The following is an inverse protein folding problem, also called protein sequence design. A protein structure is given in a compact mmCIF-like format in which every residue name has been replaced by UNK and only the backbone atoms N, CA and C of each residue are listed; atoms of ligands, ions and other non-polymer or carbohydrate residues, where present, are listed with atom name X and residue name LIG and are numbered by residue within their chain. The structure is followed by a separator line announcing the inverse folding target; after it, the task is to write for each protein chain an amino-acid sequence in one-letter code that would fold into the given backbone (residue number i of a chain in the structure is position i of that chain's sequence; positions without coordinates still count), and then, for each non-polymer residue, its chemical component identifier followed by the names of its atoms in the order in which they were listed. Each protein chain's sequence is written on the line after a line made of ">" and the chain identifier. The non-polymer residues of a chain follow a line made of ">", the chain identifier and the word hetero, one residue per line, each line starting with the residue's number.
data_IF_479456711211
#
_entry.id   IF_479456711211
#
_cell.length_a   1.000
_cell.length_b   1.000
_cell.length_c   1.000
_cell.angle_alpha   90.00
_cell.angle_beta   90.00
_cell.angle_gamma   90.00
#
_symmetry.space_group_name_H-M   'P 1'
#
loop_
_entity.id
_entity.type
_entity.pdbx_description
1 polymer ?
#
# COMPACT_ATOMS: atom_id res chain seq x y z
N UNK A 1 -7.80 -7.46 -15.33
CA UNK A 1 -8.56 -7.41 -13.85
C UNK A 1 -7.41 -6.69 -13.04
N UNK A 2 -8.20 -5.41 -12.05
CA UNK A 2 -7.66 -4.99 -11.26
C UNK A 2 -7.70 -6.04 -9.91
N UNK A 3 -6.48 -5.87 -8.63
CA UNK A 3 -6.18 -6.17 -7.43
C UNK A 3 -5.90 -5.81 -6.98
N UNK A 4 -5.97 -5.80 -5.06
CA UNK A 4 -5.63 -5.09 -4.23
C UNK A 4 -4.64 -6.10 -3.47
N UNK A 5 -3.48 -6.08 -3.05
CA UNK A 5 -3.51 -7.23 -1.86
C UNK A 5 -2.86 -5.90 -0.81
N UNK A 6 -3.34 -6.77 0.55
CA UNK A 6 -2.88 -5.98 1.99
C UNK A 6 -2.49 -6.90 2.74
N UNK A 7 -1.18 -6.96 3.44
CA UNK A 7 -0.60 -7.87 4.83
C UNK A 7 -0.40 -7.07 5.36
N UNK A 8 -0.61 -7.70 6.70
CA UNK A 8 -0.16 -6.97 8.14
C UNK A 8 0.76 -7.77 8.73
N UNK A 9 1.66 -7.93 9.20
CA UNK A 9 2.62 -8.76 9.60
C UNK A 9 2.61 -8.22 11.22
N UNK A 10 2.21 -9.12 12.20
CA UNK A 10 2.62 -9.05 14.04
C UNK A 10 4.02 -8.89 14.44
N UNK A 11 5.03 -9.40 13.92
CA UNK A 11 5.99 -9.41 13.93
C UNK A 11 6.64 -9.79 12.68
N UNK A 12 7.17 -8.84 12.10
CA UNK A 12 8.18 -8.65 10.87
C UNK A 12 9.55 -8.56 11.09
N UNK A 13 10.13 -9.56 10.14
CA UNK A 13 12.16 -9.74 10.41
C UNK A 13 12.35 -8.45 10.10
N UNK A 14 13.80 -8.26 10.05
CA UNK A 14 14.85 -7.30 9.57
C UNK A 14 14.49 -6.46 8.73
N UNK A 15 14.08 -5.47 8.38
CA UNK A 15 14.01 -4.80 7.31
C UNK A 15 12.64 -5.20 6.52
N UNK A 16 11.83 -5.51 7.01
CA UNK A 16 10.39 -6.19 6.29
C UNK A 16 9.38 -5.16 6.94
N UNK A 17 8.61 -4.29 6.07
CA UNK A 17 8.12 -3.26 6.59
C UNK A 17 6.68 -4.05 7.25
N UNK A 18 6.17 -3.90 8.29
CA UNK A 18 5.04 -4.64 8.80
C UNK A 18 3.20 -4.60 8.24
N UNK A 19 3.80 -3.20 7.19
CA UNK A 19 2.47 -3.73 6.34
C UNK A 19 2.25 -3.30 5.27
N UNK A 20 1.95 -3.61 4.25
CA UNK A 20 2.00 -3.61 2.80
C UNK A 20 0.78 -3.85 1.99
N UNK A 21 0.84 -2.62 0.77
CA UNK A 21 -0.16 -2.58 0.26
C UNK A 21 0.22 -2.52 -1.13
N UNK A 22 -0.12 -3.52 -2.52
CA UNK A 22 0.18 -3.84 -3.51
C UNK A 22 -1.16 -3.53 -4.41
N UNK A 23 -0.77 -2.87 -5.63
CA UNK A 23 -1.93 -2.73 -6.69
C UNK A 23 -1.31 -3.58 -7.35
N UNK A 24 -2.46 -4.06 -8.37
CA UNK A 24 -1.98 -5.22 -9.43
C UNK A 24 -3.14 -5.05 -11.08
N UNK A 25 -2.42 -4.34 -11.93
CA UNK A 25 -3.53 -4.56 -13.26
C UNK A 25 -2.82 -5.68 -14.33
N UNK A 26 -4.11 -6.57 -14.35
CA UNK A 26 -3.88 -7.83 -15.03
C UNK A 26 -2.23 -8.44 -14.92
N UNK A 27 -1.84 -8.59 -13.07
CA UNK A 27 -1.12 -9.39 -12.73
C UNK A 27 0.47 -8.46 -13.02
N UNK A 28 0.66 -7.17 -13.30
CA UNK A 28 1.18 -6.47 -13.59
C UNK A 28 1.32 -5.46 -12.27
N UNK A 29 2.42 -5.22 -11.26
CA UNK A 29 2.07 -4.53 -10.38
C UNK A 29 2.44 -2.91 -10.84
N UNK A 30 1.55 -2.15 -10.10
CA UNK A 30 1.26 -0.83 -10.57
C UNK A 30 1.63 0.45 -9.55
N UNK A 31 1.53 -0.33 -7.95
CA UNK A 31 1.47 0.50 -7.29
C UNK A 31 1.54 -0.24 -5.86
N UNK A 32 2.58 0.51 -4.89
CA UNK A 32 3.13 -0.22 -3.59
C UNK A 32 2.92 1.21 -2.82
N UNK A 33 2.63 0.02 -1.28
CA UNK A 33 2.75 1.04 -0.31
C UNK A 33 3.43 0.15 0.91
N UNK A 34 3.89 0.99 1.35
CA UNK A 34 4.66 0.48 2.55
C UNK A 34 4.99 1.00 4.01
N UNK A 35 4.77 0.29 5.51
CA UNK A 35 4.61 1.05 6.36
C UNK A 35 6.24 1.98 6.93
N UNK A 36 7.23 1.31 5.86
CA UNK A 36 8.76 1.80 6.29
C UNK A 36 8.39 3.51 5.34
N UNK A 37 8.22 3.41 4.13
CA UNK A 37 7.88 4.48 3.51
C UNK A 37 6.71 5.63 3.00
N UNK A 38 5.70 4.98 4.04
CA UNK A 38 4.64 6.00 4.54
C UNK A 38 3.48 6.59 3.49
N UNK A 39 4.15 6.22 1.97
CA UNK A 39 3.67 6.80 0.62
C UNK A 39 3.24 5.54 -0.20
N UNK A 40 1.98 5.49 -0.78
CA UNK A 40 1.93 4.85 -2.94
C UNK A 40 3.26 5.15 -3.40
N UNK A 41 3.55 4.94 -3.83
CA UNK A 41 4.39 4.82 -5.22
C UNK A 41 3.92 3.74 -6.49
N UNK A 42 4.04 5.02 -7.31
CA UNK A 42 3.98 4.31 -8.92
C UNK A 42 4.99 3.16 -9.31
N UNK A 43 5.04 2.05 -9.79
CA UNK A 43 5.46 1.09 -9.90
C UNK A 43 5.62 0.71 -11.36
N UNK A 44 4.97 1.68 -12.39
CA UNK A 44 5.16 1.87 -13.89
C UNK A 44 4.89 3.34 -14.32
N UNK A 45 5.59 3.30 -15.54
CA UNK A 45 6.10 4.92 -15.96
C UNK A 45 4.54 5.77 -16.51
N UNK A 46 3.51 4.32 -16.76
CA UNK A 46 2.37 4.88 -17.61
C UNK A 46 1.10 4.98 -16.15
N UNK A 47 1.56 4.95 -14.93
CA UNK A 47 0.74 5.18 -13.61
C UNK A 47 1.30 6.46 -13.00
N UNK A 48 2.78 6.35 -12.92
CA UNK A 48 2.99 7.69 -12.80
C UNK A 48 2.81 9.29 -13.00
N UNK A 49 2.56 8.98 -14.90
CA UNK A 49 1.78 9.80 -15.70
C UNK A 49 0.83 10.06 -16.29
N UNK A 50 -0.13 9.36 -15.65
CA UNK A 50 -1.75 9.43 -15.98
C UNK A 50 -2.68 9.62 -14.63
N UNK A 51 -1.87 9.84 -13.54
CA UNK A 51 -2.38 10.56 -12.18
C UNK A 51 -2.48 11.81 -12.25
N UNK A 52 -4.19 12.07 -11.49
CA UNK A 52 -4.39 13.65 -11.58
C UNK A 52 -3.87 14.28 -10.53
N UNK A 53 -3.23 15.55 -10.01
CA UNK A 53 -2.84 16.35 -9.01
C UNK A 53 -3.52 15.61 -7.83
N UNK A 54 -3.15 15.35 -6.89
CA UNK A 54 -3.34 14.61 -5.38
C UNK A 54 -4.01 13.62 -5.63
N UNK A 55 -4.13 12.58 -6.81
CA UNK A 55 -4.22 11.06 -6.50
C UNK A 55 -3.51 10.74 -5.82
N UNK A 56 -2.13 10.41 -5.70
CA UNK A 56 -0.91 9.89 -4.70
C UNK A 56 -1.29 9.88 -3.35
N UNK A 57 -1.22 11.92 -2.94
CA UNK A 57 -1.71 12.00 -1.50
C UNK A 57 -3.10 10.95 -0.94
N UNK A 58 -4.21 11.50 -2.02
CA UNK A 58 -5.47 10.44 -1.06
C UNK A 58 -5.03 9.10 -1.31
N UNK A 59 -4.42 8.56 -2.39
CA UNK A 59 -4.17 7.23 -2.39
C UNK A 59 -3.25 6.91 -0.96
N UNK A 60 -2.51 7.86 -0.74
CA UNK A 60 -1.24 7.29 0.93
C UNK A 60 -2.10 7.70 1.62
N UNK A 61 -3.09 8.36 1.98
CA UNK A 61 -3.93 8.67 3.02
C UNK A 61 -4.99 7.56 3.63
N UNK A 62 -5.16 6.88 2.08
CA UNK A 62 -6.19 5.71 2.49
C UNK A 62 -5.20 4.64 3.23
N UNK A 63 -4.57 4.21 2.18
CA UNK A 63 -3.26 3.44 3.08
C UNK A 63 -2.55 3.04 4.39
N UNK A 64 -2.77 4.56 4.76
CA UNK A 64 -1.83 4.86 6.37
C UNK A 64 -3.42 4.78 7.04
N UNK A 65 -4.55 4.91 6.30
CA UNK A 65 -5.95 4.64 7.50
C UNK A 65 -6.12 2.92 7.21
N UNK A 66 -5.87 2.64 6.28
CA UNK A 66 -5.77 0.96 6.37
C UNK A 66 -5.13 0.09 7.09
N UNK A 67 -3.71 0.96 7.46
CA UNK A 67 -2.63 -0.01 8.20
C UNK A 67 -3.14 0.29 9.45
N UNK A 68 -3.37 1.17 9.64
CA UNK A 68 -4.21 1.87 11.26
C UNK A 68 -5.23 0.54 11.67
N UNK A 69 -6.19 0.45 11.08
CA UNK A 69 -7.42 -0.38 11.22
C UNK A 69 -6.94 -2.08 11.04
N UNK A 70 -5.97 -2.28 10.13
CA UNK A 70 -5.68 -3.64 10.43
C UNK A 70 -4.94 -3.75 11.99
N UNK A 71 -3.98 -3.02 12.16
CA UNK A 71 -3.11 -2.85 13.49
C UNK A 71 -4.11 -2.95 14.64
N UNK A 72 -5.42 -2.30 14.43
CA UNK A 72 -5.99 -2.09 15.73
C UNK A 72 -6.91 -3.58 15.59
N UNK A 73 -7.66 -4.16 14.64
CA UNK A 73 -7.80 -5.42 14.07
C UNK A 73 -6.75 -6.57 14.95
N UNK A 74 -5.76 -6.58 14.79
CA UNK A 74 -4.63 -7.72 15.16
C UNK A 74 -4.08 -7.19 16.82
N UNK A 75 -4.36 -6.21 17.44
CA UNK A 75 -4.32 -6.09 19.24
C UNK A 75 -5.75 -6.41 19.57
N UNK A 76 -6.75 -6.83 18.89
CA UNK A 76 -8.15 -7.05 19.30
C UNK A 76 -8.23 -8.86 19.25
N UNK A 77 -7.86 -9.34 18.68
CA UNK A 77 -7.34 -10.95 18.57
C UNK A 77 -6.47 -11.39 19.98
#
# INVERSE_FOLDING_TARGET
>A
SLRYLQVLMSEPGPGVPQFVSMGYLDGIPITRYDSERGRVVPLTAWMEKGAEPGYWDGRTEICKRNQQLKAIGLQSL
#
